data_IF_234559908866
#
_entry.id   IF_234559908866
#
_cell.length_a   1.000
_cell.length_b   1.000
_cell.length_c   1.000
_cell.angle_alpha   90.00
_cell.angle_beta   90.00
_cell.angle_gamma   90.00
#
_symmetry.space_group_name_H-M   'P 1'
#
loop_
_entity.id
_entity.type
_entity.pdbx_description
1 polymer ?
#
# COMPACT_ATOMS: atom_id res chain seq x y z
N UNK A 1 -13.91 15.40 -18.97
CA UNK A 1 -12.57 14.90 -18.35
C UNK A 1 -12.88 14.54 -16.84
N UNK A 2 -13.73 14.84 -15.90
CA UNK A 2 -13.66 14.90 -14.29
C UNK A 2 -13.52 12.88 -14.19
N UNK A 3 -14.16 12.48 -15.29
CA UNK A 3 -14.97 10.86 -14.85
C UNK A 3 -14.23 10.29 -15.17
N UNK A 4 -13.07 10.46 -15.96
CA UNK A 4 -11.29 9.92 -16.58
C UNK A 4 -11.14 9.53 -14.89
N UNK A 5 -10.85 10.59 -14.32
CA UNK A 5 -9.46 10.59 -13.15
C UNK A 5 -10.79 9.62 -12.37
N UNK A 6 -11.69 9.74 -11.37
CA UNK A 6 -12.46 8.73 -11.01
C UNK A 6 -12.12 7.39 -11.30
N UNK A 7 -12.72 6.95 -12.69
CA UNK A 7 -11.95 5.38 -13.07
C UNK A 7 -10.69 5.36 -13.26
N UNK A 8 -9.79 5.88 -13.00
CA UNK A 8 -8.44 5.65 -12.84
C UNK A 8 -8.11 4.87 -11.64
N UNK A 9 -8.46 5.31 -10.01
CA UNK A 9 -8.20 4.71 -9.12
C UNK A 9 -9.07 2.90 -9.45
N UNK A 10 -10.28 3.02 -9.87
CA UNK A 10 -10.58 1.35 -10.14
C UNK A 10 -10.43 0.36 -10.94
N UNK A 11 -9.74 1.18 -11.93
CA UNK A 11 -9.54 0.20 -13.20
C UNK A 11 -8.27 -0.59 -12.88
N UNK A 12 -8.69 -1.75 -13.45
CA UNK A 12 -7.70 -2.61 -13.41
C UNK A 12 -6.71 -3.23 -14.20
N UNK A 13 -6.00 -3.69 -14.41
CA UNK A 13 -5.01 -4.32 -15.65
C UNK A 13 -5.36 -5.79 -15.81
N UNK A 14 -5.44 -6.70 -14.66
CA UNK A 14 -6.45 -7.68 -14.94
C UNK A 14 -8.27 -7.92 -14.36
N UNK A 15 -8.79 -8.21 -15.83
CA UNK A 15 -10.43 -8.30 -15.21
C UNK A 15 -10.57 -8.45 -14.16
N UNK A 16 -11.07 -8.27 -13.16
CA UNK A 16 -11.60 -9.20 -11.61
C UNK A 16 -13.38 -9.14 -12.00
N UNK A 17 -13.50 -10.68 -12.34
CA UNK A 17 -15.14 -10.74 -12.90
C UNK A 17 -15.27 -10.63 -10.81
N UNK A 18 -16.99 -9.68 -11.61
CA UNK A 18 -17.97 -9.76 -10.36
C UNK A 18 -17.85 -11.52 -9.55
N UNK A 19 -17.68 -11.73 -8.46
CA UNK A 19 -18.17 -12.82 -7.37
C UNK A 19 -19.47 -13.31 -6.98
N UNK A 20 -20.66 -13.90 -7.08
CA UNK A 20 -21.97 -13.59 -6.73
C UNK A 20 -21.63 -13.72 -5.61
N UNK A 21 -21.14 -14.63 -4.54
CA UNK A 21 -20.67 -14.21 -3.09
C UNK A 21 -20.32 -13.32 -2.50
N UNK A 22 -19.56 -12.09 -3.05
CA UNK A 22 -18.79 -11.71 -2.24
C UNK A 22 -18.80 -10.52 -2.62
N UNK A 23 -19.39 -10.06 -1.19
CA UNK A 23 -19.64 -8.21 -1.19
C UNK A 23 -18.30 -7.46 -0.76
N UNK A 24 -16.95 -7.95 -0.58
CA UNK A 24 -16.16 -6.87 -0.52
C UNK A 24 -15.61 -6.18 -1.80
N UNK A 25 -15.77 -5.62 -1.32
CA UNK A 25 -15.05 -4.41 -2.83
C UNK A 25 -13.74 -4.81 -3.10
N UNK A 26 -13.01 -4.93 -4.52
CA UNK A 26 -12.08 -5.41 -4.96
C UNK A 26 -10.74 -4.94 -4.14
N UNK A 27 -10.49 -3.43 -3.56
CA UNK A 27 -9.63 -3.51 -2.98
C UNK A 27 -9.04 -4.02 -1.27
N UNK A 28 -10.52 -4.08 -1.14
CA UNK A 28 -10.99 -4.58 0.59
C UNK A 28 -10.34 -6.25 0.22
N UNK A 29 -10.43 -7.19 -1.53
CA UNK A 29 -9.72 -8.26 -1.63
C UNK A 29 -8.63 -8.12 -1.51
N UNK A 30 -7.84 -7.44 -2.16
CA UNK A 30 -6.49 -7.04 -2.22
C UNK A 30 -5.62 -6.68 -1.29
N UNK A 31 -6.26 -6.12 -0.49
CA UNK A 31 -5.68 -6.09 1.29
C UNK A 31 -5.75 -7.19 2.02
N UNK A 32 -6.58 -7.85 2.07
CA UNK A 32 -6.97 -9.11 2.94
C UNK A 32 -5.64 -10.06 1.78
N UNK A 33 -5.78 -10.24 0.71
CA UNK A 33 -4.18 -10.49 0.07
C UNK A 33 -2.74 -10.72 0.44
N UNK A 34 -2.82 -9.21 0.41
CA UNK A 34 -1.54 -8.70 1.41
C UNK A 34 -1.08 -9.57 2.90
N UNK A 35 -2.22 -8.50 3.46
CA UNK A 35 -2.05 -9.72 4.83
C UNK A 35 -1.98 -10.76 5.05
N UNK A 36 -2.63 -11.69 4.16
CA UNK A 36 -2.34 -13.14 4.68
C UNK A 36 -1.46 -13.74 3.68
N UNK A 37 -0.92 -13.01 3.02
CA UNK A 37 1.05 -13.63 2.12
C UNK A 37 1.67 -13.86 2.71
N UNK A 38 2.46 -15.09 2.55
CA UNK A 38 3.69 -14.97 3.22
C UNK A 38 4.75 -14.29 3.37
N UNK A 39 4.84 -13.23 2.36
CA UNK A 39 5.63 -12.07 2.24
C UNK A 39 5.49 -11.48 3.05
N UNK A 40 4.27 -10.97 3.65
CA UNK A 40 3.70 -10.14 4.90
C UNK A 40 4.35 -10.31 6.06
N UNK A 41 3.81 -11.62 6.13
CA UNK A 41 4.45 -12.56 7.54
C UNK A 41 5.83 -12.23 7.83
N UNK A 42 6.40 -12.67 6.44
CA UNK A 42 7.93 -12.39 6.90
C UNK A 42 8.40 -11.27 7.66
N UNK A 43 7.96 -10.33 7.10
CA UNK A 43 8.25 -9.16 7.83
C UNK A 43 8.42 -8.97 9.39
N UNK A 44 7.88 -9.89 9.99
CA UNK A 44 7.61 -10.06 11.36
C UNK A 44 9.40 -10.84 11.86
N UNK A 45 9.70 -11.53 11.03
CA UNK A 45 11.51 -11.90 11.50
C UNK A 45 12.54 -10.68 10.24
N UNK A 46 12.27 -9.53 10.04
CA UNK A 46 12.57 -8.45 9.16
C UNK A 46 12.95 -7.61 10.52
N UNK A 47 14.59 -6.99 10.70
CA UNK A 47 14.54 -5.82 11.13
C UNK A 47 14.38 -4.79 10.86
N UNK A 48 14.12 -3.82 11.41
CA UNK A 48 13.37 -2.08 11.53
C UNK A 48 14.61 -1.54 12.07
N UNK A 49 15.08 -1.30 12.99
CA UNK A 49 16.46 -0.76 13.29
C UNK A 49 17.19 -1.76 14.33
N UNK A 50 16.84 -2.56 15.01
CA UNK A 50 17.34 -2.90 16.02
C UNK A 50 16.94 -4.90 15.66
N UNK A 51 17.52 -5.18 16.40
CA UNK A 51 17.89 -6.91 15.71
C UNK A 51 16.48 -7.29 16.16
N UNK A 52 15.98 -8.51 15.52
CA UNK A 52 14.80 -9.20 16.38
C UNK A 52 15.18 -10.23 17.28
N UNK A 53 14.59 -9.95 18.49
CA UNK A 53 14.89 -10.35 19.73
C UNK A 53 15.49 -10.01 21.03
N UNK A 54 16.04 -8.82 20.33
CA UNK A 54 16.75 -8.14 21.58
C UNK A 54 16.00 -7.56 22.92
N UNK A 55 14.59 -7.19 22.42
CA UNK A 55 13.46 -6.69 23.06
C UNK A 55 11.82 -6.74 22.46
N UNK A 56 11.09 -7.27 23.53
CA UNK A 56 9.87 -7.51 23.14
C UNK A 56 9.08 -5.80 22.18
N UNK A 57 9.58 -5.15 23.13
CA UNK A 57 9.40 -3.66 22.44
C UNK A 57 10.12 -3.01 21.34
N UNK A 58 10.81 -3.80 20.52
CA UNK A 58 11.34 -3.21 19.53
C UNK A 58 10.18 -3.29 18.09
N UNK A 59 10.41 -2.36 17.40
CA UNK A 59 9.25 -2.30 15.90
C UNK A 59 10.34 -3.51 15.13
N UNK A 60 8.86 -4.18 15.21
CA UNK A 60 9.25 -4.97 13.93
C UNK A 60 8.80 -4.05 12.23
N UNK A 61 9.07 -4.91 10.83
CA UNK A 61 8.90 -3.84 9.70
C UNK A 61 7.01 -4.89 9.70
N UNK A 62 6.92 -5.81 10.04
CA UNK A 62 5.88 -5.97 10.62
C UNK A 62 4.73 -5.08 11.09
N UNK A 63 4.87 -4.68 12.25
CA UNK A 63 4.26 -3.78 13.09
C UNK A 63 4.85 -2.30 12.43
N UNK A 64 5.68 -1.64 11.90
CA UNK A 64 5.49 -0.85 11.16
C UNK A 64 4.49 -0.21 10.15
N UNK A 65 4.72 -1.67 9.48
CA UNK A 65 3.22 -1.70 7.84
C UNK A 65 2.28 -1.51 8.65
N UNK A 66 1.66 -2.21 9.95
CA UNK A 66 0.41 -2.02 10.11
C UNK A 66 0.26 -0.61 11.05
N UNK A 67 1.02 0.46 11.74
CA UNK A 67 0.70 1.33 12.09
C UNK A 67 0.60 2.70 11.01
N UNK A 68 1.46 1.81 9.96
CA UNK A 68 1.71 3.46 8.63
C UNK A 68 0.50 2.94 7.78
N UNK A 69 -0.34 1.80 7.90
CA UNK A 69 -1.59 1.57 7.44
C UNK A 69 -2.61 2.41 8.11
N UNK A 70 -2.68 2.55 9.12
CA UNK A 70 -3.40 3.14 10.15
C UNK A 70 -3.61 4.54 9.89
N UNK A 71 -2.63 5.27 9.44
CA UNK A 71 -2.17 6.77 9.59
C UNK A 71 -2.58 6.97 8.04
N UNK A 72 -1.90 6.24 7.37
CA UNK A 72 -2.68 6.32 6.44
C UNK A 72 -4.20 6.43 5.76
N UNK A 73 -4.78 5.35 6.57
CA UNK A 73 -6.16 5.77 6.27
C UNK A 73 -6.68 6.48 6.92
N UNK A 74 -6.39 6.76 8.73
CA UNK A 74 -6.63 8.24 9.13
C UNK A 74 -6.36 9.56 8.41
N UNK A 75 -5.27 9.65 7.25
CA UNK A 75 -4.89 10.71 7.22
C UNK A 75 -5.78 10.57 5.75
N UNK A 76 -6.23 9.72 4.90
CA UNK A 76 -7.29 9.59 3.78
C UNK A 76 -8.95 10.29 4.14
N UNK A 77 -9.12 9.50 5.52
CA UNK A 77 -10.53 9.55 6.17
C UNK A 77 -10.34 11.46 6.61
N UNK A 78 -9.31 12.13 7.29
CA UNK A 78 -9.42 13.54 8.01
C UNK A 78 -10.00 13.76 6.11
N UNK A 79 -8.57 13.94 5.05
CA UNK A 79 -8.90 14.15 3.97
C UNK A 79 -10.58 14.47 3.40
N UNK A 80 -11.26 13.80 3.93
CA UNK A 80 -12.75 13.78 3.18
C UNK A 80 -13.37 13.56 4.09
N UNK A 81 -13.10 14.63 5.10
CA UNK A 81 -14.07 15.12 6.03
C UNK A 81 -14.56 16.45 5.58
N UNK A 82 -15.66 17.13 5.72
CA UNK A 82 -16.15 18.29 5.31
C UNK A 82 -14.95 19.57 5.78
N UNK A 83 -14.87 19.72 7.17
CA UNK A 83 -13.71 20.44 7.76
C UNK A 83 -12.58 20.60 7.30
N UNK A 84 -11.77 19.97 6.73
CA UNK A 84 -10.77 19.76 6.08
C UNK A 84 -10.36 20.62 4.86
N UNK A 85 -11.84 21.14 4.24
CA UNK A 85 -11.99 21.93 3.03
C UNK A 85 -12.04 23.59 3.32
N UNK A 86 -12.39 23.55 4.40
CA UNK A 86 -12.19 24.83 5.13
C UNK A 86 -10.98 25.72 5.00
N UNK A 87 -9.64 25.23 5.60
CA UNK A 87 -9.25 26.06 5.39
C UNK A 87 -8.40 25.87 4.32
N UNK A 88 -8.31 25.27 3.16
CA UNK A 88 -8.03 24.99 1.58
C UNK A 88 -8.69 25.91 0.70
N UNK A 89 -9.98 26.56 1.09
CA UNK A 89 -10.97 27.25 0.82
C UNK A 89 -10.56 28.44 0.58
N UNK A 90 -10.44 28.99 2.47
CA UNK A 90 -9.89 30.31 1.96
C UNK A 90 -8.88 30.59 2.13
N UNK A 91 -7.58 29.70 1.77
CA UNK A 91 -6.48 30.02 1.02
C UNK A 91 -6.03 29.92 -0.71
N UNK A 92 -7.42 29.26 -1.14
CA UNK A 92 -7.37 28.99 -2.74
C UNK A 92 -8.69 30.19 -3.44
N UNK A 93 -9.09 30.86 -2.23
CA UNK A 93 -10.75 31.38 -2.30
C UNK A 93 -11.32 30.64 -3.33
N UNK A 94 -11.88 29.52 -2.79
CA UNK A 94 -12.98 28.55 -3.92
C UNK A 94 -13.91 28.46 -3.02
N UNK A 95 -14.88 28.49 -2.96
CA UNK A 95 -16.15 27.80 -2.20
C UNK A 95 -15.95 26.65 -1.70
N UNK A 96 -16.19 26.46 -0.43
CA UNK A 96 -16.22 25.03 0.09
C UNK A 96 -16.49 23.82 -0.66
N UNK A 97 -18.12 24.06 -1.01
CA UNK A 97 -18.73 22.93 -1.74
C UNK A 97 -18.09 22.69 -2.92
N UNK A 98 -17.46 23.53 -3.52
CA UNK A 98 -17.25 23.18 -5.21
C UNK A 98 -15.89 22.64 -4.85
N UNK A 99 -14.80 22.87 -4.14
CA UNK A 99 -13.57 22.27 -3.38
C UNK A 99 -13.75 21.02 -3.07
N UNK A 100 -14.74 20.46 -2.06
CA UNK A 100 -15.35 19.23 -1.66
C UNK A 100 -15.47 18.65 -3.19
N UNK A 101 -16.16 18.95 -4.20
CA UNK A 101 -16.92 17.93 -4.97
C UNK A 101 -15.80 17.91 -6.07
N UNK A 102 -14.66 18.57 -6.11
CA UNK A 102 -13.45 18.64 -7.21
C UNK A 102 -12.96 17.47 -6.55
N UNK A 103 -11.89 17.30 -5.28
CA UNK A 103 -11.16 16.95 -4.84
C UNK A 103 -11.69 15.61 -3.99
N UNK A 104 -12.83 15.21 -3.57
CA UNK A 104 -13.10 14.17 -2.92
C UNK A 104 -13.16 13.02 -4.22
N UNK A 105 -13.52 12.86 -5.11
CA UNK A 105 -13.21 12.01 -6.48
C UNK A 105 -11.69 11.47 -6.30
N UNK A 106 -10.90 12.40 -6.41
CA UNK A 106 -9.47 12.29 -6.85
C UNK A 106 -8.99 11.30 -5.24
N UNK A 107 -9.85 11.29 -4.22
CA UNK A 107 -8.56 10.96 -3.12
C UNK A 107 -9.40 9.12 -2.91
N UNK A 108 -8.16 8.04 -2.68
CA UNK A 108 -8.37 6.67 -2.78
C UNK A 108 -8.79 6.19 -1.79
N UNK A 109 -9.59 4.88 -1.72
CA UNK A 109 -10.53 4.45 -0.66
C UNK A 109 -9.25 4.52 0.11
N UNK A 110 -10.21 3.79 1.65
CA UNK A 110 -9.46 3.31 3.08
C UNK A 110 -8.62 1.79 1.94
N UNK A 111 -9.51 1.32 1.60
CA UNK A 111 -8.90 -0.31 1.76
C UNK A 111 -7.67 -0.36 0.33
N UNK A 112 -7.53 0.80 -0.47
CA UNK A 112 -6.48 1.30 -1.46
C UNK A 112 -5.51 1.61 -0.99
N UNK A 113 -5.48 2.62 0.32
CA UNK A 113 -4.58 3.16 0.67
C UNK A 113 -3.96 1.97 1.96
N UNK A 114 -4.84 1.61 2.67
CA UNK A 114 -4.19 0.46 3.46
C UNK A 114 -3.69 -0.81 2.62
N UNK A 115 -3.92 -1.31 1.52
CA UNK A 115 -3.50 -1.58 0.81
C UNK A 115 -1.51 -1.90 0.36
N UNK A 116 -1.48 -0.67 0.54
CA UNK A 116 0.08 -0.01 -0.38
C UNK A 116 0.08 0.05 0.93
N UNK A 117 0.09 0.76 1.84
CA UNK A 117 0.90 0.95 3.04
C UNK A 117 1.24 -0.69 3.53
N UNK A 118 0.42 -1.50 4.17
CA UNK A 118 1.02 -3.28 3.94
C UNK A 118 2.08 -3.66 2.79
N UNK A 119 2.06 -3.10 2.05
CA UNK A 119 2.72 -4.02 1.18
C UNK A 119 3.73 -2.76 0.52
N UNK A 120 4.27 -1.61 1.27
CA UNK A 120 5.09 -1.17 0.96
C UNK A 120 7.03 -1.78 1.22
N UNK A 121 6.65 -2.36 2.07
CA UNK A 121 7.92 -2.69 2.88
C UNK A 121 8.20 -4.36 2.95
N UNK A 122 7.72 -4.96 1.83
CA UNK A 122 7.41 -6.60 1.41
C UNK A 122 8.61 -6.88 0.54
N UNK A 123 8.75 -6.06 -0.02
CA UNK A 123 10.05 -6.58 -0.86
C UNK A 123 11.69 -6.12 0.22
N UNK A 124 11.86 -5.51 1.10
CA UNK A 124 12.81 -4.98 1.43
C UNK A 124 13.91 -5.97 2.07
N UNK A 125 14.76 -6.52 1.70
CA UNK A 125 15.59 -7.79 1.88
C UNK A 125 15.78 -7.59 3.43
N UNK A 126 16.77 -8.53 4.00
CA UNK A 126 17.22 -8.13 5.35
C UNK A 126 18.57 -7.84 5.22
N UNK A 127 18.89 -7.51 7.05
CA UNK A 127 19.68 -6.25 6.85
C UNK A 127 19.44 -5.02 6.74
N UNK A 128 18.17 -4.80 6.41
CA UNK A 128 18.22 -3.25 6.20
C UNK A 128 18.50 -2.74 4.51
N UNK A 129 18.85 -1.35 4.91
CA UNK A 129 19.69 -0.98 3.48
C UNK A 129 20.95 -1.20 2.93
N UNK A 130 21.84 -1.57 3.94
CA UNK A 130 23.18 -2.33 4.09
C UNK A 130 22.81 -3.41 3.55
N UNK A 131 22.23 -4.67 3.89
CA UNK A 131 21.81 -5.57 2.91
C UNK A 131 21.00 -5.28 1.49
N UNK A 132 20.18 -4.27 1.25
CA UNK A 132 20.29 -3.73 -0.08
C UNK A 132 20.94 -3.43 -0.94
N UNK A 133 22.12 -2.63 -0.59
CA UNK A 133 23.37 -2.25 -1.19
C UNK A 133 24.09 -3.68 -1.74
N UNK A 134 24.14 -4.55 -0.45
CA UNK A 134 25.32 -5.61 -0.74
C UNK A 134 24.32 -6.36 -1.67
N UNK A 135 23.25 -6.86 -2.03
CA UNK A 135 22.19 -7.62 -2.80
C UNK A 135 22.38 -6.76 -4.48
N UNK A 136 22.40 -5.27 -4.46
CA UNK A 136 22.21 -4.75 -5.82
C UNK A 136 23.48 -4.51 -6.67
N UNK A 137 24.92 -4.74 -5.39
CA UNK A 137 26.52 -5.15 -5.61
C UNK A 137 26.16 -6.34 -6.27
N UNK A 138 26.25 -7.42 -5.29
CA UNK A 138 26.39 -8.86 -6.06
C UNK A 138 25.97 -9.18 -7.46
N UNK A 139 24.37 -8.48 -7.24
CA UNK A 139 23.07 -8.73 -8.25
C UNK A 139 23.66 -7.66 -9.91
N UNK A 140 25.09 -6.66 -9.60
CA UNK A 140 25.36 -5.90 -10.84
C UNK A 140 25.26 -6.78 -11.82
N UNK A 141 25.12 -7.68 -12.33
CA UNK A 141 25.26 -8.44 -13.82
C UNK A 141 24.19 -9.02 -13.94
N UNK A 142 23.25 -9.14 -12.98
CA UNK A 142 21.88 -9.37 -13.70
C UNK A 142 20.70 -8.77 -12.74
N UNK A 143 21.09 -7.62 -13.63
CA UNK A 143 19.70 -6.31 -13.22
C UNK A 143 20.12 -5.57 -12.38
N UNK A 144 20.59 -6.12 -11.17
CA UNK A 144 20.61 -5.47 -9.80
C UNK A 144 19.56 -5.59 -8.71
N UNK A 145 19.62 -4.92 -7.59
CA UNK A 145 18.08 -5.12 -6.52
C UNK A 145 18.29 -4.07 -5.91
N UNK A 146 16.66 -3.80 -5.84
CA UNK A 146 15.87 -2.42 -5.50
C UNK A 146 14.85 -3.15 -4.29
N UNK A 147 14.63 -2.72 -3.35
CA UNK A 147 13.70 -3.39 -2.21
C UNK A 147 11.91 -3.17 -3.00
N UNK A 148 11.89 -1.76 -3.47
CA UNK A 148 10.46 -1.10 -4.51
C UNK A 148 10.24 -2.13 -5.18
N UNK A 149 11.12 -1.86 -6.15
CA UNK A 149 10.98 -3.00 -7.26
C UNK A 149 10.36 -4.64 -6.99
N UNK A 150 11.09 -4.59 -5.95
CA UNK A 150 11.20 -6.50 -5.53
C UNK A 150 9.52 -6.54 -4.56
N UNK A 151 9.53 -5.29 -4.09
CA UNK A 151 8.03 -5.55 -3.06
C UNK A 151 6.91 -5.67 -4.70
N UNK A 152 7.02 -4.52 -5.77
CA UNK A 152 6.35 -4.84 -7.51
C UNK A 152 6.17 -6.33 -7.82
N UNK A 153 7.43 -6.94 -7.75
CA UNK A 153 7.95 -8.28 -8.38
C UNK A 153 7.02 -9.65 -6.95
N UNK A 154 7.08 -9.13 -5.89
CA UNK A 154 6.65 -10.12 -5.68
C UNK A 154 4.74 -10.09 -5.43
N UNK A 155 4.07 -8.80 -5.38
CA UNK A 155 3.01 -8.43 -5.43
C UNK A 155 2.38 -9.36 -6.52
N UNK A 156 3.13 -8.51 -7.64
CA UNK A 156 2.71 -9.69 -9.55
C UNK A 156 2.87 -10.79 -9.67
N UNK A 157 3.65 -11.32 -9.43
CA UNK A 157 4.34 -12.50 -10.17
C UNK A 157 4.92 -13.82 -9.06
N UNK A 158 5.35 -13.43 -7.90
CA UNK A 158 5.87 -14.06 -6.99
C UNK A 158 4.91 -14.92 -5.74
N UNK A 159 3.89 -13.92 -4.98
CA UNK A 159 3.48 -14.18 -4.22
C UNK A 159 2.05 -15.59 -5.11
N UNK A 160 2.22 -16.85 -4.11
CA UNK A 160 0.88 -17.51 -4.53
C UNK A 160 -0.15 -17.25 -4.15
N UNK A 161 -1.48 -16.67 -5.55
CA UNK A 161 -2.97 -16.26 -4.35
C UNK A 161 -3.39 -17.68 -5.55
N UNK A 162 -4.59 -18.20 -4.15
CA UNK A 162 -5.31 -19.45 -4.43
C UNK A 162 -5.84 -19.43 -6.40
N UNK A 163 -6.41 -18.59 -6.35
CA UNK A 163 -6.76 -17.86 -7.91
C UNK A 163 -5.88 -17.87 -9.20
N UNK A 164 -4.20 -17.72 -8.69
CA UNK A 164 -2.98 -17.52 -9.46
C UNK A 164 -3.75 -15.86 -10.43
N UNK A 165 -4.49 -15.10 -9.11
CA UNK A 165 -4.88 -13.80 -9.72
C UNK A 165 -3.73 -12.76 -8.99
N UNK A 166 -2.58 -12.09 -9.55
CA UNK A 166 -2.07 -11.27 -8.90
C UNK A 166 -3.08 -9.98 -8.09
N UNK A 167 -2.07 -9.37 -7.19
CA UNK A 167 -3.06 -8.05 -6.40
C UNK A 167 -3.35 -7.09 -7.22
N UNK A 168 -2.89 -6.78 -8.34
CA UNK A 168 -2.91 -5.81 -9.35
C UNK A 168 -3.18 -6.32 -10.79
#
# INVERSE_FOLDING_TARGET
>A
MRTQLADFWTERFLPDPPREKDHRPPFRRDRGRILHSAAFRCLQAKTQIHAVGENDFYRTRLTHSLEVAQIGSSLVSQLKFAESYVAISDMLHIEKSELQKQLKPLLPSNDLIESLCFAHDIGHPPFGHGGEVALNYMMRNHGGFEGNAQTFRIITKLEPYTDRKSVV
#
